data_IF_891152642170
#
_entry.id   IF_891152642170
#
_cell.length_a   1.000
_cell.length_b   1.000
_cell.length_c   1.000
_cell.angle_alpha   90.00
_cell.angle_beta   90.00
_cell.angle_gamma   90.00
#
_symmetry.space_group_name_H-M   'P 1'
#
loop_
_entity.id
_entity.type
_entity.pdbx_description
1 polymer ?
#
# COMPACT_ATOMS: atom_id res chain seq x y z
N UNK A 1 -5.98 19.99 25.93
CA UNK A 1 -7.14 20.50 24.63
C UNK A 1 -7.17 22.19 24.12
N UNK A 2 -6.18 22.18 23.18
CA UNK A 2 -6.53 23.61 22.84
C UNK A 2 -7.30 23.71 22.15
N UNK A 3 -8.58 24.00 22.60
CA UNK A 3 -10.15 24.57 22.04
C UNK A 3 -9.50 25.77 20.31
N UNK A 4 -8.99 24.97 19.26
CA UNK A 4 -9.14 25.75 17.96
C UNK A 4 -10.52 26.48 18.17
N UNK A 5 -10.11 28.19 17.85
CA UNK A 5 -11.75 28.98 17.98
C UNK A 5 -11.92 29.35 16.45
N UNK A 6 -12.81 28.70 16.15
CA UNK A 6 -13.28 29.04 14.03
C UNK A 6 -12.45 30.16 14.14
N UNK A 7 -11.48 30.90 13.00
CA UNK A 7 -11.66 32.66 12.95
C UNK A 7 -13.70 32.86 12.46
N UNK A 8 -13.85 34.26 13.54
CA UNK A 8 -14.49 34.65 13.19
C UNK A 8 -15.18 35.51 11.94
N UNK A 9 -14.02 35.27 11.23
CA UNK A 9 -14.50 36.11 9.52
C UNK A 9 -13.83 34.75 8.59
N UNK A 10 -14.78 34.89 7.85
CA UNK A 10 -14.51 33.97 6.35
C UNK A 10 -13.37 34.01 5.58
N UNK A 11 -12.43 33.38 5.18
CA UNK A 11 -11.05 33.41 4.56
C UNK A 11 -10.86 32.98 3.27
N UNK A 12 -10.07 33.56 2.43
CA UNK A 12 -9.87 33.19 1.20
C UNK A 12 -9.10 32.13 1.11
N UNK A 13 -8.90 31.06 0.61
CA UNK A 13 -7.86 30.11 0.93
C UNK A 13 -7.76 29.08 -0.58
N UNK A 14 -6.11 29.31 -0.95
CA UNK A 14 -5.61 28.64 -1.75
C UNK A 14 -5.23 27.79 -1.40
N UNK A 15 -5.59 26.13 -2.00
CA UNK A 15 -5.15 25.05 -2.44
C UNK A 15 -4.81 24.15 -3.36
N UNK A 16 -3.11 24.20 -3.10
CA UNK A 16 -2.37 24.02 -5.02
C UNK A 16 -2.18 22.71 -4.71
N UNK A 17 -2.86 21.75 -5.89
CA UNK A 17 -2.69 20.45 -6.19
C UNK A 17 -4.04 19.86 -5.64
N UNK A 18 -4.58 19.00 -6.56
CA UNK A 18 -5.91 17.90 -6.31
C UNK A 18 -5.71 16.82 -6.08
N UNK A 19 -4.71 16.47 -5.62
CA UNK A 19 -4.75 15.18 -5.00
C UNK A 19 -5.16 14.76 -4.11
N UNK A 20 -5.57 13.75 -3.51
CA UNK A 20 -6.20 12.97 -2.21
C UNK A 20 -6.07 14.27 -0.95
N UNK A 21 -5.02 14.66 -0.64
CA UNK A 21 -4.54 15.63 0.38
C UNK A 21 -5.44 16.70 0.07
N UNK A 22 -5.04 17.81 -1.16
CA UNK A 22 -5.65 18.77 -1.38
C UNK A 22 -7.40 18.73 -1.54
N UNK A 23 -7.69 17.37 -1.90
CA UNK A 23 -8.92 17.78 -2.27
C UNK A 23 -9.84 17.64 -0.64
N UNK A 24 -9.09 16.58 -0.25
CA UNK A 24 -9.85 16.45 1.58
C UNK A 24 -9.90 17.67 2.29
N UNK A 25 -8.77 18.56 2.12
CA UNK A 25 -8.46 19.62 2.63
C UNK A 25 -9.67 21.13 1.97
N UNK A 26 -9.28 20.94 0.36
CA UNK A 26 -10.41 22.14 -0.05
C UNK A 26 -11.78 21.65 0.28
N UNK A 27 -12.46 20.47 0.41
CA UNK A 27 -13.56 19.89 0.92
C UNK A 27 -14.06 20.34 2.54
N UNK A 28 -13.38 20.37 3.39
CA UNK A 28 -13.41 20.70 4.71
C UNK A 28 -13.15 21.89 5.29
N UNK A 29 -12.50 22.93 4.44
CA UNK A 29 -11.85 24.04 4.68
C UNK A 29 -13.35 25.27 3.73
N UNK A 30 -14.03 24.26 2.86
CA UNK A 30 -14.62 25.03 1.85
C UNK A 30 -16.27 24.94 2.91
N UNK A 31 -16.19 24.32 3.92
CA UNK A 31 -17.40 24.38 4.96
C UNK A 31 -17.27 25.39 5.69
N UNK A 32 -16.48 26.63 5.70
CA UNK A 32 -16.58 27.88 6.81
C UNK A 32 -15.64 28.73 5.61
N UNK A 33 -14.66 28.31 4.77
CA UNK A 33 -13.84 29.36 3.94
C UNK A 33 -14.24 29.62 2.39
N UNK A 34 -13.67 30.45 1.97
CA UNK A 34 -13.86 30.72 0.43
C UNK A 34 -12.61 29.98 -0.39
N UNK A 35 -12.35 29.17 -1.11
CA UNK A 35 -11.33 28.11 -1.09
C UNK A 35 -11.57 27.98 -2.63
N UNK A 36 -10.41 28.58 -3.47
CA UNK A 36 -10.00 28.40 -4.95
C UNK A 36 -8.61 26.64 -4.44
N UNK A 37 -9.09 25.74 -5.44
CA UNK A 37 -8.73 25.06 -5.91
C UNK A 37 -7.16 25.07 -6.96
N UNK A 38 -6.21 24.81 -7.04
CA UNK A 38 -5.37 25.11 -8.02
C UNK A 38 -4.36 23.90 -8.50
N UNK A 39 -5.33 22.89 -9.85
CA UNK A 39 -4.12 21.80 -10.66
C UNK A 39 -3.71 21.96 -11.43
N UNK A 40 -2.73 21.47 -11.84
CA UNK A 40 -1.59 21.59 -13.08
C UNK A 40 -2.46 20.61 -14.10
N UNK A 41 -2.97 19.66 -13.90
CA UNK A 41 -3.41 18.86 -14.61
C UNK A 41 -4.95 19.04 -15.00
N UNK A 42 -5.16 18.29 -16.52
CA UNK A 42 -6.75 18.91 -16.78
C UNK A 42 -7.68 17.83 -15.96
N UNK A 43 -7.42 17.25 -14.58
CA UNK A 43 -7.97 16.79 -13.78
C UNK A 43 -7.72 16.68 -12.65
N UNK A 44 -8.82 16.27 -11.70
CA UNK A 44 -8.48 15.97 -10.38
C UNK A 44 -8.13 14.58 -9.85
N UNK A 45 -7.42 14.62 -8.84
CA UNK A 45 -7.28 13.27 -8.05
C UNK A 45 -5.91 12.81 -8.09
N UNK A 46 -4.85 13.50 -8.23
CA UNK A 46 -3.44 13.04 -8.41
C UNK A 46 -3.15 11.88 -8.46
N UNK A 47 -2.62 11.24 -8.03
CA UNK A 47 -2.14 9.35 -8.17
C UNK A 47 -3.39 8.61 -8.03
N UNK A 48 -4.56 9.20 -7.48
CA UNK A 48 -5.97 8.43 -7.74
C UNK A 48 -5.95 8.69 -9.29
N UNK A 49 -6.04 7.56 -9.99
CA UNK A 49 -6.16 7.75 -11.24
C UNK A 49 -7.19 6.60 -11.84
N UNK A 50 -8.16 6.76 -12.42
CA UNK A 50 -8.74 5.87 -13.17
C UNK A 50 -8.95 6.08 -14.57
N UNK A 51 -8.80 4.89 -15.48
CA UNK A 51 -8.97 5.06 -16.87
C UNK A 51 -9.77 4.43 -17.57
N UNK A 52 -10.48 4.90 -18.43
CA UNK A 52 -11.62 4.11 -19.03
C UNK A 52 -10.70 3.11 -20.74
N UNK A 53 -10.82 1.59 -20.30
CA UNK A 53 -9.99 0.60 -21.54
C UNK A 53 -11.29 0.35 -22.12
N UNK A 54 -10.78 -0.40 -23.39
CA UNK A 54 -11.95 -0.95 -24.09
C UNK A 54 -12.13 -2.61 -23.74
N UNK A 55 -13.66 -2.54 -23.10
CA UNK A 55 -13.75 -4.71 -22.64
C UNK A 55 -14.03 -5.20 -23.54
N UNK A 56 -14.75 -6.30 -23.48
CA UNK A 56 -15.18 -7.52 -24.50
C UNK A 56 -16.77 -6.93 -24.60
N UNK A 57 -17.48 -6.19 -23.46
CA UNK A 57 -18.85 -6.33 -23.97
C UNK A 57 -19.39 -4.41 -23.73
N UNK A 58 -18.40 -3.90 -22.41
CA UNK A 58 -18.41 -2.39 -22.26
C UNK A 58 -17.41 -2.22 -21.64
N UNK A 59 -17.04 -0.52 -21.85
CA UNK A 59 -15.95 0.20 -21.63
C UNK A 59 -15.24 -0.30 -19.64
N UNK A 60 -14.38 -0.50 -19.26
CA UNK A 60 -14.14 -1.01 -17.97
C UNK A 60 -13.23 0.41 -17.44
N UNK A 61 -13.72 0.23 -16.34
CA UNK A 61 -12.66 1.43 -15.36
C UNK A 61 -11.83 0.89 -14.46
N UNK A 62 -10.37 1.23 -14.94
CA UNK A 62 -9.09 0.53 -14.56
C UNK A 62 -8.26 1.70 -13.43
N UNK A 63 -8.10 0.90 -12.09
CA UNK A 63 -7.66 2.12 -11.29
C UNK A 63 -6.19 2.32 -11.96
N UNK A 64 -5.35 2.57 -11.66
CA UNK A 64 -3.77 2.59 -12.29
C UNK A 64 -2.50 3.02 -11.28
N UNK A 65 -3.28 3.46 -10.38
CA UNK A 65 -2.54 4.21 -8.90
C UNK A 65 -2.65 3.95 -7.66
N UNK A 66 -4.27 4.46 -6.86
CA UNK A 66 -4.57 4.12 -5.86
C UNK A 66 -5.32 3.23 -6.20
N UNK A 67 -5.07 1.46 -5.77
CA UNK A 67 -6.39 0.81 -6.54
C UNK A 67 -6.99 0.12 -5.12
N UNK A 68 -6.80 -0.04 -4.17
CA UNK A 68 -7.04 -0.38 -3.05
C UNK A 68 -6.41 -0.02 -1.41
N UNK A 69 -7.52 -0.13 -0.95
CA UNK A 69 -7.37 0.50 0.66
C UNK A 69 -7.65 -0.64 1.62
N UNK A 70 -7.80 -0.31 3.19
CA UNK A 70 -7.58 -1.44 3.92
C UNK A 70 -9.01 -0.60 4.79
N UNK A 71 -9.37 -1.10 5.60
CA UNK A 71 -10.10 -0.15 6.72
C UNK A 71 -9.15 0.19 7.73
N UNK A 72 -8.24 -0.91 8.78
CA UNK A 72 -7.85 -0.72 9.58
C UNK A 72 -6.52 0.27 9.61
N UNK A 73 -5.79 0.79 8.36
CA UNK A 73 -5.21 1.38 7.81
C UNK A 73 -5.14 2.57 7.34
N UNK A 74 -6.90 2.68 7.18
CA UNK A 74 -7.28 3.53 6.42
C UNK A 74 -8.16 4.05 7.35
N UNK A 75 -8.81 4.73 8.70
CA UNK A 75 -10.09 4.85 9.02
C UNK A 75 -10.35 6.01 8.49
N UNK A 76 -9.68 7.72 8.05
CA UNK A 76 -10.35 8.39 7.33
C UNK A 76 -10.85 8.49 6.30
N UNK A 77 -10.08 7.37 5.38
CA UNK A 77 -10.61 7.32 3.93
C UNK A 77 -12.34 6.60 4.01
N UNK A 78 -12.27 5.38 5.02
CA UNK A 78 -13.29 4.55 5.17
C UNK A 78 -14.31 5.61 5.44
N UNK A 79 -14.01 6.62 6.31
CA UNK A 79 -15.21 7.33 7.27
C UNK A 79 -15.92 8.43 5.82
N UNK A 80 -14.60 8.67 5.15
CA UNK A 80 -14.74 9.47 3.84
C UNK A 80 -15.85 9.23 2.83
N UNK A 81 -15.73 7.87 2.46
CA UNK A 81 -16.46 7.17 1.50
C UNK A 81 -17.81 6.51 1.81
N UNK A 82 -17.81 6.13 3.47
CA UNK A 82 -19.02 6.36 4.23
C UNK A 82 -19.92 7.56 3.66
N UNK A 83 -19.37 8.63 4.01
CA UNK A 83 -19.82 9.97 4.43
C UNK A 83 -20.35 10.01 2.54
N UNK A 84 -19.80 9.84 2.29
CA UNK A 84 -20.14 10.06 0.23
C UNK A 84 -21.00 9.29 -0.13
N UNK A 85 -21.34 8.19 0.69
CA UNK A 85 -22.41 7.24 -0.28
C UNK A 85 -21.59 6.16 -1.30
N UNK A 86 -20.29 6.40 -1.20
CA UNK A 86 -19.21 5.46 -2.11
C UNK A 86 -19.02 4.32 -1.83
N UNK A 87 -20.08 3.23 -2.48
CA UNK A 87 -19.64 1.35 -2.63
C UNK A 87 -18.50 1.33 -2.71
N UNK A 88 -17.72 0.36 -1.88
CA UNK A 88 -16.58 -0.52 -2.12
C UNK A 88 -17.18 -2.08 -2.01
N UNK A 89 -16.03 -2.71 -2.91
CA UNK A 89 -16.28 -4.34 -2.89
C UNK A 89 -14.60 -4.93 -2.05
N UNK A 90 -15.17 -6.00 -1.83
CA UNK A 90 -13.71 -6.63 -1.28
C UNK A 90 -13.13 -7.37 -2.60
N UNK A 91 -11.67 -6.75 -2.66
CA UNK A 91 -10.58 -7.74 -3.28
C UNK A 91 -9.53 -8.41 -2.31
N UNK A 92 -9.08 -9.37 -2.77
CA UNK A 92 -8.54 -10.16 -2.56
C UNK A 92 -7.17 -10.10 -2.91
N UNK A 93 -6.15 -9.62 -2.06
CA UNK A 93 -4.63 -8.89 -2.40
C UNK A 93 -3.95 -10.19 -2.23
N UNK A 94 -3.50 -11.02 -3.51
CA UNK A 94 -2.73 -12.42 -3.52
C UNK A 94 -1.30 -11.87 -3.85
N UNK A 95 -0.38 -12.39 -3.15
CA UNK A 95 1.32 -11.87 -4.31
C UNK A 95 2.12 -13.40 -4.41
N UNK A 96 1.79 -13.54 -5.73
CA UNK A 96 2.76 -14.73 -5.87
C UNK A 96 4.03 -13.87 -6.72
N UNK A 97 5.44 -14.97 -6.96
CA UNK A 97 6.80 -14.63 -7.40
C UNK A 97 7.13 -15.65 -8.63
N UNK A 98 7.60 -15.20 -9.65
CA UNK A 98 8.27 -16.34 -10.58
C UNK A 98 10.04 -15.40 -10.50
N UNK A 99 10.43 -16.42 -10.58
CA UNK A 99 11.85 -15.66 -10.61
C UNK A 99 12.95 -16.39 -11.85
N UNK A 100 13.78 -16.20 -12.67
CA UNK A 100 14.71 -16.71 -13.07
C UNK A 100 13.65 -17.59 -14.36
N UNK A 101 12.70 -16.62 -14.85
CA UNK A 101 11.89 -17.90 -16.33
C UNK A 101 11.28 -19.08 -15.18
N UNK A 102 11.05 -18.87 -13.72
CA UNK A 102 10.37 -20.07 -13.25
C UNK A 102 10.92 -20.79 -12.39
N UNK A 103 12.29 -20.81 -12.60
CA UNK A 103 13.35 -21.72 -11.81
C UNK A 103 12.80 -21.76 -9.97
N UNK A 104 12.46 -20.54 -9.45
CA UNK A 104 11.54 -20.60 -8.03
C UNK A 104 10.11 -19.65 -8.43
N UNK A 105 9.64 -20.34 -8.19
CA UNK A 105 7.73 -20.03 -8.17
C UNK A 105 7.20 -20.07 -7.01
N UNK A 106 6.44 -19.35 -6.01
CA UNK A 106 5.47 -19.36 -5.06
C UNK A 106 4.38 -18.49 -5.69
N UNK A 107 3.45 -19.02 -4.04
CA UNK A 107 2.23 -18.07 -4.11
C UNK A 107 2.30 -18.14 -2.21
N UNK A 108 1.77 -16.86 -1.64
CA UNK A 108 1.48 -16.75 -0.38
C UNK A 108 0.02 -17.33 -0.14
N UNK A 109 -0.89 -17.59 -1.29
CA UNK A 109 -2.23 -17.78 -0.59
C UNK A 109 -2.40 -19.35 -0.38
N UNK A 110 -2.14 -19.45 1.46
CA UNK A 110 -2.21 -21.15 1.69
C UNK A 110 -1.15 -21.91 1.10
N UNK A 111 -1.30 -23.15 2.09
CA UNK A 111 -0.13 -23.82 1.85
C UNK A 111 0.08 -24.70 0.28
N UNK A 112 -0.92 -25.40 -0.49
CA UNK A 112 -0.72 -25.68 -1.59
C UNK A 112 -0.39 -24.69 -2.38
N UNK A 113 -0.75 -23.20 -2.37
CA UNK A 113 0.47 -22.48 -3.13
C UNK A 113 1.31 -21.92 -3.05
N UNK A 114 1.99 -22.24 -2.09
CA UNK A 114 3.16 -21.91 -1.65
C UNK A 114 4.37 -23.37 -2.33
N UNK A 115 3.25 -24.32 -2.48
CA UNK A 115 4.06 -25.50 -2.97
C UNK A 115 3.53 -25.88 -4.35
N UNK A 116 2.93 -24.94 -4.83
CA UNK A 116 2.67 -24.64 -6.17
C UNK A 116 3.79 -25.40 -6.97
N UNK A 117 5.37 -25.10 -7.19
CA UNK A 117 6.14 -25.99 -7.84
C UNK A 117 6.72 -26.96 -6.52
N UNK A 118 6.14 -28.21 -6.86
CA UNK A 118 6.28 -29.52 -5.80
C UNK A 118 7.94 -29.38 -5.85
N UNK A 119 9.15 -29.08 -6.65
CA UNK A 119 10.40 -29.51 -6.31
C UNK A 119 10.66 -28.67 -5.30
N UNK A 120 10.01 -27.62 -4.53
CA UNK A 120 10.17 -26.66 -3.46
C UNK A 120 10.19 -27.36 -1.83
N UNK A 121 9.48 -28.53 -2.43
CA UNK A 121 9.09 -29.68 -1.12
C UNK A 121 10.47 -30.24 -0.81
N UNK A 122 11.28 -30.72 -1.65
CA UNK A 122 12.93 -31.26 -1.42
C UNK A 122 14.11 -30.47 -1.21
N UNK A 123 13.63 -29.07 -0.71
CA UNK A 123 15.20 -27.61 -0.95
C UNK A 123 14.70 -26.87 -0.15
N UNK A 124 15.89 -27.79 0.92
CA UNK A 124 16.12 -27.06 2.21
C UNK A 124 15.97 -25.45 2.53
N UNK A 125 16.89 -24.99 1.15
CA UNK A 125 16.85 -23.13 1.20
C UNK A 125 15.17 -22.86 1.24
N UNK A 126 14.63 -23.73 0.47
CA UNK A 126 12.67 -22.87 0.63
C UNK A 126 12.08 -23.12 1.97
N UNK A 127 12.52 -24.45 2.48
CA UNK A 127 11.83 -24.28 4.29
C UNK A 127 12.39 -23.50 4.90
N UNK A 128 13.63 -22.90 4.96
CA UNK A 128 14.08 -22.31 5.71
C UNK A 128 13.94 -20.68 5.27
N UNK A 129 13.60 -20.70 4.44
CA UNK A 129 12.65 -18.93 3.95
C UNK A 129 11.70 -18.95 4.47
N UNK A 130 10.33 -20.36 4.59
CA UNK A 130 9.03 -20.82 5.14
C UNK A 130 9.68 -19.70 6.95
N UNK A 131 10.23 -20.50 7.38
CA UNK A 131 10.37 -20.64 8.63
C UNK A 131 11.02 -19.00 9.13
N UNK A 132 11.76 -18.16 7.74
CA UNK A 132 12.24 -17.16 7.89
C UNK A 132 10.61 -15.81 7.75
N UNK A 133 9.79 -16.37 7.04
CA UNK A 133 8.58 -15.60 6.96
C UNK A 133 7.78 -15.50 7.67
N UNK A 134 7.34 -16.43 8.79
CA UNK A 134 7.03 -16.78 9.93
C UNK A 134 7.44 -16.25 11.10
N UNK A 135 9.28 -16.08 11.13
CA UNK A 135 9.73 -15.43 11.83
C UNK A 135 9.62 -13.84 12.12
N UNK A 136 9.48 -13.49 10.92
CA UNK A 136 9.70 -12.11 10.52
C UNK A 136 8.03 -11.51 10.74
N UNK A 137 6.94 -12.27 10.29
CA UNK A 137 5.68 -11.69 10.83
C UNK A 137 5.95 -11.26 12.00
N UNK A 138 6.57 -12.73 13.17
CA UNK A 138 6.13 -11.97 14.74
C UNK A 138 7.00 -11.49 15.21
N UNK A 139 8.42 -11.28 14.47
CA UNK A 139 9.27 -10.11 14.98
C UNK A 139 9.28 -8.80 14.57
N UNK A 140 9.61 -8.58 13.31
CA UNK A 140 9.43 -7.19 13.16
C UNK A 140 8.40 -6.15 13.79
N UNK A 141 6.81 -6.67 14.29
CA UNK A 141 6.03 -5.99 14.91
C UNK A 141 6.72 -5.62 16.03
N UNK A 142 7.40 -6.59 17.00
CA UNK A 142 8.08 -6.52 18.05
C UNK A 142 9.25 -5.08 18.62
N UNK A 143 10.22 -5.37 16.86
CA UNK A 143 11.54 -4.59 16.82
C UNK A 143 10.47 -3.44 16.47
N UNK A 144 9.81 -3.15 15.36
CA UNK A 144 9.55 -1.57 14.70
C UNK A 144 9.75 -0.58 15.42
N UNK A 145 9.42 -0.50 16.59
CA UNK A 145 9.47 0.69 17.60
C UNK A 145 11.25 1.26 17.72
N UNK A 146 12.02 0.34 18.30
CA UNK A 146 13.05 -0.03 18.41
C UNK A 146 14.10 0.71 16.60
N UNK A 147 13.23 0.01 15.97
CA UNK A 147 14.22 0.43 14.18
C UNK A 147 14.34 1.48 13.97
N UNK A 148 12.51 2.13 14.09
CA UNK A 148 12.02 3.77 14.15
C UNK A 148 12.94 4.74 14.60
N UNK A 149 13.52 4.08 16.11
CA UNK A 149 14.05 5.30 16.85
C UNK A 149 15.33 5.12 16.42
N UNK A 150 16.26 3.45 16.23
CA UNK A 150 17.45 3.74 16.00
C UNK A 150 17.79 4.09 14.04
N UNK A 151 17.02 4.14 13.55
CA UNK A 151 16.84 4.46 11.95
C UNK A 151 17.79 3.27 11.21
N UNK A 152 18.04 2.00 11.43
CA UNK A 152 18.69 0.99 11.15
C UNK A 152 17.92 0.92 9.96
N UNK A 153 19.04 0.44 9.23
CA UNK A 153 18.36 0.37 7.61
C UNK A 153 17.99 -1.20 7.68
N UNK A 154 16.43 -1.73 6.94
CA UNK A 154 16.20 -2.60 6.51
C UNK A 154 16.99 -4.11 6.22
N UNK A 155 17.78 -3.62 5.60
CA UNK A 155 19.01 -4.85 4.90
C UNK A 155 20.28 -5.06 6.25
N UNK A 156 20.58 -4.25 7.44
CA UNK A 156 21.53 -4.11 7.70
C UNK A 156 20.60 -4.88 9.28
N UNK A 157 19.19 -4.60 9.70
CA UNK A 157 18.19 -5.24 10.54
C UNK A 157 18.59 -6.91 10.10
N UNK A 158 17.92 -6.83 8.93
CA UNK A 158 17.99 -8.31 8.08
C UNK A 158 19.17 -9.54 8.28
N UNK A 159 20.87 -9.13 8.40
CA UNK A 159 21.81 -9.30 8.24
C UNK A 159 22.24 -9.62 9.78
N UNK A 160 21.98 -8.66 10.50
CA UNK A 160 22.05 -8.49 12.15
C UNK A 160 20.92 -9.99 12.59
N UNK A 161 19.68 -10.12 12.55
CA UNK A 161 19.03 -11.41 12.09
C UNK A 161 19.09 -12.03 12.36
N UNK A 162 20.10 -12.88 11.21
CA UNK A 162 19.98 -13.39 10.33
C UNK A 162 19.71 -14.39 9.78
N UNK A 163 18.33 -13.79 9.14
CA UNK A 163 17.50 -13.95 7.62
C UNK A 163 18.42 -14.52 6.56
N UNK A 164 17.48 -15.47 5.82
CA UNK A 164 18.45 -16.01 4.88
C UNK A 164 17.98 -14.81 3.49
N UNK A 165 19.16 -15.15 3.00
CA UNK A 165 19.32 -14.27 1.33
C UNK A 165 18.11 -14.61 0.40
N UNK A 166 17.90 -15.88 0.93
CA UNK A 166 16.46 -16.28 -0.16
C UNK A 166 15.34 -16.02 0.32
N UNK A 167 14.90 -15.66 1.57
CA UNK A 167 13.78 -14.68 2.46
C UNK A 167 13.99 -13.10 1.60
N UNK A 168 15.31 -12.68 1.88
CA UNK A 168 15.15 -10.97 1.35
C UNK A 168 15.09 -10.93 -0.15
N UNK A 169 15.47 -11.81 -0.69
CA UNK A 169 15.64 -11.85 -2.49
C UNK A 169 14.81 -12.08 -2.96
N UNK A 170 14.01 -13.17 -2.67
CA UNK A 170 12.85 -14.06 -3.31
C UNK A 170 11.52 -13.39 -2.64
N UNK A 171 11.58 -12.92 -1.27
CA UNK A 171 10.09 -12.59 -0.66
C UNK A 171 9.90 -11.15 0.10
N UNK A 172 10.87 -10.90 0.83
CA UNK A 172 10.71 -9.39 1.22
C UNK A 172 11.17 -8.53 0.18
N UNK A 173 12.19 -8.26 -0.54
CA UNK A 173 12.27 -7.14 -1.10
C UNK A 173 11.06 -7.21 -3.11
N UNK A 174 10.89 -8.24 -3.32
CA UNK A 174 9.80 -8.36 -3.80
C UNK A 174 8.56 -8.00 -3.94
N UNK A 175 8.26 -8.12 -2.48
CA UNK A 175 6.87 -7.68 -1.67
C UNK A 175 6.56 -6.21 -1.59
N UNK A 176 8.38 -5.34 -1.06
CA UNK A 176 8.64 -4.08 -0.94
C UNK A 176 8.28 -3.48 -2.20
N UNK A 177 9.01 -4.08 -3.01
CA UNK A 177 9.12 -3.54 -4.47
C UNK A 177 7.69 -3.76 -5.47
N UNK A 178 7.03 -4.22 -5.02
CA UNK A 178 5.53 -4.26 -5.92
C UNK A 178 4.49 -3.36 -4.63
N UNK A 179 4.92 -2.89 -3.42
CA UNK A 179 4.31 -1.80 -2.64
C UNK A 179 4.38 -0.42 -2.86
N UNK A 180 6.20 -0.38 -2.82
CA UNK A 180 6.82 1.11 -2.77
C UNK A 180 7.40 1.48 -3.98
N UNK A 181 6.94 0.51 -4.98
CA UNK A 181 8.20 0.72 -6.43
C UNK A 181 9.18 1.11 -5.92
N UNK A 182 9.98 0.14 -5.40
CA UNK A 182 11.53 0.42 -5.32
C UNK A 182 12.34 -0.68 -6.27
N UNK A 183 13.70 -0.12 -6.02
CA UNK A 183 14.47 -1.44 -7.01
C UNK A 183 15.94 -1.02 -6.44
#
# INVERSE_FOLDING_TARGET
>A
MTTLTAPDKRLRVAVIGSGVSGLSCAWLLSQSHDVTLYERENRIGGHTNTVTVPGADQPVAVDTGFIVYNEANYPNLTAMLEHLGVATKPAMMSFAVSIDEGALEYCTQGLSAIFAQKRNWARPRFWRMVGDILRFQKEAPRELAELERSGETLDAWLGRAGYSALFRDAYLLPQAAAIWSCT
#
